data_IF_410722798194
#
_entry.id   IF_410722798194
#
_cell.length_a   1.000
_cell.length_b   1.000
_cell.length_c   1.000
_cell.angle_alpha   90.00
_cell.angle_beta   90.00
_cell.angle_gamma   90.00
#
_symmetry.space_group_name_H-M   'P 1'
#
loop_
_entity.id
_entity.type
_entity.pdbx_description
1 polymer ?
#
# COMPACT_ATOMS: atom_id res chain seq x y z
N UNK A 1 -26.63 -37.88 7.00
CA UNK A 1 -27.55 -37.91 5.34
C UNK A 1 -27.46 -36.72 5.20
N UNK A 2 -27.60 -35.79 4.03
CA UNK A 2 -28.39 -35.36 3.34
C UNK A 2 -29.23 -34.14 3.49
N UNK A 3 -28.86 -32.49 4.17
CA UNK A 3 -28.92 -31.53 4.10
C UNK A 3 -28.75 -30.47 3.07
N UNK A 4 -27.09 -30.56 2.68
CA UNK A 4 -26.26 -29.72 2.38
C UNK A 4 -25.92 -30.45 0.46
N UNK A 5 -26.59 -31.53 0.64
CA UNK A 5 -26.65 -31.94 -0.79
C UNK A 5 -27.99 -31.63 -1.74
N UNK A 6 -28.84 -31.47 -0.95
CA UNK A 6 -30.40 -31.05 -2.13
C UNK A 6 -29.97 -29.62 -2.42
N UNK A 7 -29.60 -29.00 -2.03
CA UNK A 7 -29.18 -27.34 -2.26
C UNK A 7 -28.28 -26.94 -3.62
N UNK A 8 -28.10 -28.42 -4.24
CA UNK A 8 -26.62 -27.88 -5.29
C UNK A 8 -27.33 -28.59 -6.64
N UNK A 9 -28.79 -29.23 -6.33
CA UNK A 9 -29.25 -29.57 -7.61
C UNK A 9 -29.28 -28.76 -8.72
N UNK A 10 -29.63 -27.23 -8.67
CA UNK A 10 -29.80 -26.13 -9.33
C UNK A 10 -28.90 -25.73 -10.37
N UNK A 11 -27.62 -26.26 -9.68
CA UNK A 11 -26.17 -25.66 -10.55
C UNK A 11 -25.68 -27.02 -11.59
N UNK A 12 -26.52 -27.86 -11.98
CA UNK A 12 -26.20 -28.32 -12.99
C UNK A 12 -26.70 -27.68 -14.27
N UNK A 13 -27.61 -26.96 -14.31
CA UNK A 13 -28.30 -26.11 -15.25
C UNK A 13 -27.33 -25.24 -15.69
N UNK A 14 -27.53 -24.67 -16.79
CA UNK A 14 -27.13 -23.41 -17.65
C UNK A 14 -27.61 -22.31 -17.10
N UNK A 15 -26.61 -21.14 -17.08
CA UNK A 15 -26.97 -20.04 -16.72
C UNK A 15 -27.21 -19.39 -18.04
N UNK A 16 -28.80 -19.06 -17.52
CA UNK A 16 -29.40 -18.17 -18.95
C UNK A 16 -29.62 -16.91 -18.76
N UNK A 17 -29.58 -16.04 -17.54
CA UNK A 17 -29.25 -14.64 -17.57
C UNK A 17 -29.07 -13.87 -16.40
N UNK A 18 -28.61 -12.74 -16.28
CA UNK A 18 -28.23 -11.72 -14.93
C UNK A 18 -29.17 -10.88 -14.53
N UNK A 19 -29.87 -10.73 -13.27
CA UNK A 19 -30.78 -9.79 -13.24
C UNK A 19 -30.45 -9.66 -11.70
N UNK A 20 -31.65 -8.39 -11.08
CA UNK A 20 -31.24 -7.90 -10.00
C UNK A 20 -29.95 -7.16 -9.35
N UNK A 21 -29.50 -6.68 -10.29
CA UNK A 21 -28.20 -6.29 -9.19
C UNK A 21 -28.34 -4.86 -8.21
N UNK A 22 -27.75 -5.66 -7.18
CA UNK A 22 -27.75 -4.39 -6.20
C UNK A 22 -26.21 -4.26 -5.54
N UNK A 23 -25.43 -3.40 -6.04
CA UNK A 23 -24.22 -3.13 -5.02
C UNK A 23 -23.07 -4.31 -5.56
N UNK A 24 -22.33 -5.35 -4.99
CA UNK A 24 -21.81 -6.31 -5.28
C UNK A 24 -22.40 -7.74 -6.02
N UNK A 25 -23.72 -7.74 -5.45
CA UNK A 25 -24.60 -8.70 -5.55
C UNK A 25 -25.53 -8.69 -6.60
N UNK A 26 -25.53 -9.99 -7.69
CA UNK A 26 -26.13 -10.62 -8.39
C UNK A 26 -27.18 -11.46 -8.35
N UNK A 27 -28.15 -11.51 -9.10
CA UNK A 27 -28.68 -13.05 -9.02
C UNK A 27 -28.43 -13.67 -10.64
N UNK A 28 -28.20 -14.70 -10.71
CA UNK A 28 -28.06 -15.90 -11.66
C UNK A 28 -29.16 -16.70 -12.12
N UNK A 29 -30.00 -16.91 -13.16
CA UNK A 29 -31.09 -17.34 -13.29
C UNK A 29 -30.68 -18.41 -14.29
N UNK A 30 -30.80 -19.33 -13.62
CA UNK A 30 -30.83 -21.06 -14.38
C UNK A 30 -32.11 -21.64 -14.92
N UNK A 31 -31.68 -22.28 -16.53
CA UNK A 31 -32.66 -22.87 -17.08
C UNK A 31 -33.76 -23.51 -16.48
N UNK A 32 -33.59 -23.64 -15.31
CA UNK A 32 -34.72 -24.86 -14.50
C UNK A 32 -35.53 -23.42 -13.44
N UNK A 33 -35.57 -22.16 -14.00
CA UNK A 33 -36.21 -20.93 -13.15
C UNK A 33 -35.27 -20.64 -11.83
N UNK A 34 -34.86 -21.22 -11.05
CA UNK A 34 -33.92 -21.17 -10.09
C UNK A 34 -33.39 -19.66 -10.33
N UNK A 35 -32.91 -19.13 -9.06
CA UNK A 35 -32.37 -17.60 -8.69
C UNK A 35 -31.40 -18.27 -7.67
N UNK A 36 -29.95 -17.68 -8.08
CA UNK A 36 -28.64 -17.88 -7.08
C UNK A 36 -28.41 -16.67 -6.98
N UNK A 37 -28.52 -16.04 -6.02
CA UNK A 37 -27.57 -14.75 -5.38
C UNK A 37 -26.53 -15.00 -5.08
N UNK A 38 -25.21 -14.23 -5.80
CA UNK A 38 -23.92 -13.91 -6.10
C UNK A 38 -23.77 -12.58 -5.60
N UNK A 39 -22.78 -13.07 -5.04
CA UNK A 39 -21.51 -12.16 -4.10
C UNK A 39 -21.00 -11.60 -4.92
N UNK A 40 -20.47 -11.17 -6.11
CA UNK A 40 -19.05 -10.70 -7.09
C UNK A 40 -19.08 -9.08 -6.23
N UNK A 41 -17.97 -8.88 -5.30
CA UNK A 41 -17.28 -8.46 -4.42
C UNK A 41 -15.66 -8.84 -4.39
N UNK A 42 -15.19 -8.05 -5.31
CA UNK A 42 -14.28 -8.16 -5.70
C UNK A 42 -13.19 -6.94 -5.28
N UNK A 43 -13.84 -6.60 -4.32
CA UNK A 43 -12.93 -5.24 -3.69
C UNK A 43 -12.09 -5.94 -2.46
N UNK A 44 -10.56 -5.51 -2.81
CA UNK A 44 -9.67 -5.75 -1.77
C UNK A 44 -10.25 -5.31 -0.71
N UNK A 45 -9.59 -6.12 0.28
CA UNK A 45 -10.17 -6.36 1.95
C UNK A 45 -9.17 -5.39 2.87
N UNK A 46 -8.00 -5.42 2.30
CA UNK A 46 -6.70 -5.26 2.48
C UNK A 46 -6.57 -3.39 2.35
N UNK A 47 -6.55 -2.06 3.04
CA UNK A 47 -6.73 -1.43 3.28
C UNK A 47 -5.19 -0.94 2.38
N UNK A 48 -4.12 -1.51 2.59
CA UNK A 48 -2.91 -1.15 1.88
C UNK A 48 -3.30 -1.44 0.54
N UNK A 49 -3.68 -2.61 -0.01
CA UNK A 49 -3.82 -3.07 -1.45
C UNK A 49 -4.57 -2.10 -2.02
N UNK A 50 -5.83 -1.95 -1.40
CA UNK A 50 -6.45 -0.94 -1.87
C UNK A 50 -5.87 0.38 -2.45
N UNK A 51 -5.16 0.73 -1.71
CA UNK A 51 -3.97 2.22 -1.45
C UNK A 51 -3.28 2.25 -2.99
N UNK A 52 -2.63 1.31 -2.97
CA UNK A 52 -1.62 0.15 -4.35
C UNK A 52 -2.29 0.00 -5.50
N UNK A 53 -4.04 -0.10 -5.36
CA UNK A 53 -4.45 -0.22 -6.62
C UNK A 53 -5.03 1.15 -7.19
N UNK A 54 -5.34 1.75 -6.44
CA UNK A 54 -5.55 3.29 -6.16
C UNK A 54 -4.74 4.37 -6.98
N UNK A 55 -3.23 4.16 -6.46
CA UNK A 55 -1.87 4.97 -6.83
C UNK A 55 -1.80 4.29 -7.74
N UNK A 56 -1.62 3.17 -8.48
CA UNK A 56 -1.27 2.41 -9.56
C UNK A 56 -1.52 2.80 -10.74
N UNK A 57 -3.62 3.47 -10.62
CA UNK A 57 -4.13 4.01 -11.91
C UNK A 57 -3.22 4.97 -12.02
N UNK A 58 -2.81 5.79 -11.14
CA UNK A 58 -1.47 7.28 -11.66
C UNK A 58 -0.35 6.92 -12.31
N UNK A 59 -0.11 5.31 -12.13
CA UNK A 59 1.46 5.15 -12.13
C UNK A 59 1.69 4.89 -13.92
N UNK A 60 0.39 4.17 -14.14
CA UNK A 60 0.30 2.95 -15.02
C UNK A 60 -0.67 3.63 -16.59
N UNK A 61 -0.35 3.36 -17.76
CA UNK A 61 -1.70 3.58 -18.39
C UNK A 61 -2.56 2.31 -18.45
N UNK A 62 -4.07 3.02 -18.92
CA UNK A 62 -5.11 2.10 -18.78
C UNK A 62 -4.78 0.71 -19.15
N UNK A 63 -4.10 0.33 -20.20
CA UNK A 63 -3.87 -1.29 -20.60
C UNK A 63 -3.28 -1.78 -19.74
N UNK A 64 -2.16 -1.57 -19.15
CA UNK A 64 -1.03 -2.43 -18.78
C UNK A 64 -1.45 -2.16 -17.38
N UNK A 65 -2.35 -1.09 -16.33
CA UNK A 65 -3.37 -1.19 -15.09
C UNK A 65 -4.31 -2.29 -15.21
N UNK A 66 -5.16 -1.88 -16.15
CA UNK A 66 -5.63 -3.53 -15.75
C UNK A 66 -5.53 -4.74 -16.26
N UNK A 67 -3.88 -4.86 -17.21
CA UNK A 67 -4.19 -6.15 -17.14
C UNK A 67 -3.22 -7.02 -15.65
N UNK A 68 -2.12 -5.89 -15.46
CA UNK A 68 -1.84 -5.98 -13.82
C UNK A 68 -3.03 -6.42 -13.08
N UNK A 69 -4.43 -5.52 -12.93
CA UNK A 69 -5.44 -5.18 -11.87
C UNK A 69 -6.41 -7.29 -12.25
N UNK A 70 -6.57 -7.30 -13.44
CA UNK A 70 -7.12 -8.38 -13.77
C UNK A 70 -5.97 -9.87 -13.24
N UNK A 71 -4.75 -9.63 -13.55
CA UNK A 71 -3.81 -10.97 -12.86
C UNK A 71 -4.01 -10.98 -11.84
N UNK A 72 -3.83 -9.83 -11.01
CA UNK A 72 -3.95 -10.00 -9.73
C UNK A 72 -5.33 -10.76 -9.21
N UNK A 73 -6.61 -9.97 -9.32
CA UNK A 73 -7.47 -10.84 -9.56
C UNK A 73 -7.78 -11.85 -9.47
N UNK A 74 -7.49 -12.35 -11.21
CA UNK A 74 -7.59 -14.09 -10.90
C UNK A 74 -6.50 -14.55 -9.77
N UNK A 75 -5.25 -13.89 -9.83
CA UNK A 75 -4.36 -15.26 -8.65
C UNK A 75 -4.98 -15.16 -7.61
N UNK A 76 -5.50 -14.33 -7.01
CA UNK A 76 -6.56 -13.47 -5.40
C UNK A 76 -7.34 -14.53 -5.23
N UNK A 77 -8.30 -14.67 -6.36
CA UNK A 77 -9.97 -15.58 -6.50
C UNK A 77 -10.10 -16.97 -7.15
N UNK A 78 -8.99 -16.98 -7.97
CA UNK A 78 -8.89 -18.40 -8.75
C UNK A 78 -8.03 -19.48 -7.57
N UNK A 79 -9.53 -20.34 -7.39
CA UNK A 79 -8.98 -22.01 -6.84
C UNK A 79 -7.86 -22.64 -7.24
N UNK A 80 -7.23 -23.63 -6.68
CA UNK A 80 -6.72 -24.11 -6.72
C UNK A 80 -7.23 -25.48 -5.38
N UNK A 81 -7.67 -26.41 -6.20
CA UNK A 81 -8.50 -27.82 -5.40
C UNK A 81 -7.73 -27.82 -3.93
N UNK A 82 -6.57 -27.49 -3.71
CA UNK A 82 -5.75 -27.61 -2.16
C UNK A 82 -6.06 -26.70 -1.06
N UNK A 83 -6.92 -27.42 -0.15
CA UNK A 83 -7.37 -26.88 0.98
C UNK A 83 -6.26 -26.30 2.04
N UNK A 84 -5.10 -26.67 1.74
CA UNK A 84 -4.28 -26.38 2.24
C UNK A 84 -3.15 -25.37 2.57
N UNK A 85 -3.96 -24.50 1.51
CA UNK A 85 -3.26 -22.99 1.41
C UNK A 85 -4.15 -21.74 1.92
N UNK A 86 -3.45 -21.77 3.43
CA UNK A 86 -3.03 -21.00 4.04
C UNK A 86 -2.61 -19.25 3.70
N UNK A 87 -1.68 -19.41 3.04
CA UNK A 87 -0.59 -18.69 1.74
C UNK A 87 -1.66 -17.88 1.01
N UNK A 88 -3.15 -18.35 0.65
CA UNK A 88 -3.80 -17.34 -0.08
C UNK A 88 -4.25 -16.28 0.72
N UNK A 89 -4.77 -16.17 2.15
CA UNK A 89 -5.80 -15.51 2.66
C UNK A 89 -4.82 -13.98 3.45
N UNK A 90 -3.34 -14.10 2.57
CA UNK A 90 -2.39 -12.78 2.83
C UNK A 90 -2.45 -12.28 1.42
N UNK A 91 -3.65 -11.25 1.59
CA UNK A 91 -3.44 -10.27 0.11
C UNK A 91 -2.68 -9.28 -0.31
N UNK A 92 -2.13 -9.04 0.13
CA UNK A 92 -0.91 -8.26 0.60
C UNK A 92 0.29 -9.20 0.12
N UNK A 93 0.26 -10.23 0.20
CA UNK A 93 1.34 -10.92 -0.43
C UNK A 93 1.06 -10.83 -1.91
N UNK A 94 0.10 -11.42 -2.38
CA UNK A 94 -0.28 -12.26 -3.46
C UNK A 94 -0.60 -10.81 -4.21
N UNK A 95 -1.11 -9.32 -3.92
CA UNK A 95 -0.42 -8.15 -4.82
C UNK A 95 1.03 -8.32 -5.07
N UNK A 96 1.91 -7.78 -4.35
CA UNK A 96 3.02 -8.17 -4.73
C UNK A 96 3.81 -9.16 -5.34
N UNK A 97 3.30 -10.72 -5.37
CA UNK A 97 3.81 -11.55 -6.07
C UNK A 97 3.04 -11.19 -7.47
N UNK A 98 1.80 -10.73 -7.62
CA UNK A 98 1.36 -10.47 -8.84
C UNK A 98 2.31 -9.05 -9.58
N UNK A 99 2.79 -8.41 -9.17
CA UNK A 99 3.37 -7.34 -9.15
C UNK A 99 5.02 -7.46 -9.91
N UNK A 100 5.22 -8.28 -9.01
CA UNK A 100 6.66 -8.75 -9.07
C UNK A 100 6.82 -9.58 -10.27
N UNK A 101 5.73 -10.15 -10.60
CA UNK A 101 5.44 -11.37 -11.95
C UNK A 101 5.81 -10.54 -12.98
N UNK A 102 5.90 -8.89 -13.11
CA UNK A 102 5.80 -8.04 -14.49
C UNK A 102 7.04 -8.02 -14.53
N UNK A 103 8.00 -7.88 -13.72
CA UNK A 103 9.51 -7.86 -13.91
C UNK A 103 10.57 -8.98 -13.98
N UNK A 104 11.61 -8.65 -14.93
CA UNK A 104 12.62 -10.07 -14.87
C UNK A 104 13.52 -9.88 -14.98
N UNK A 105 12.97 -10.55 -13.06
CA UNK A 105 14.57 -10.73 -12.67
C UNK A 105 14.92 -12.68 -12.63
N UNK A 106 16.37 -12.75 -12.43
CA UNK A 106 16.65 -14.02 -12.49
C UNK A 106 16.25 -14.92 -10.78
N UNK A 107 15.77 -15.28 -10.90
CA UNK A 107 15.39 -16.65 -9.72
C UNK A 107 16.86 -17.54 -10.05
N UNK A 108 17.45 -17.68 -8.75
CA UNK A 108 18.70 -19.19 -8.76
C UNK A 108 17.71 -19.97 -7.63
N UNK A 109 17.52 -20.90 -8.50
CA UNK A 109 16.60 -22.05 -8.01
C UNK A 109 17.38 -22.76 -6.90
N UNK A 110 17.17 -22.27 -5.54
CA UNK A 110 17.62 -23.07 -4.31
C UNK A 110 16.66 -24.17 -5.00
N UNK A 111 17.72 -25.23 -5.20
CA UNK A 111 17.06 -27.19 -5.34
C UNK A 111 16.33 -27.59 -3.70
N UNK A 112 15.35 -28.31 -3.94
CA UNK A 112 14.33 -28.41 -2.89
C UNK A 112 15.35 -28.93 -1.82
N UNK A 113 15.10 -28.21 -0.62
CA UNK A 113 16.01 -28.55 0.33
C UNK A 113 14.36 -29.59 0.65
N UNK A 114 14.56 -30.59 1.08
CA UNK A 114 14.24 -31.83 1.28
C UNK A 114 13.84 -31.36 2.92
N UNK A 115 12.32 -31.87 2.93
CA UNK A 115 12.00 -31.48 4.79
C UNK A 115 12.33 -32.49 5.33
N UNK A 116 13.65 -32.26 5.87
CA UNK A 116 14.03 -32.90 7.51
C UNK A 116 13.26 -32.82 8.28
N UNK A 117 12.75 -33.67 8.92
CA UNK A 117 11.66 -33.25 10.33
C UNK A 117 12.74 -32.60 10.96
N UNK A 118 12.27 -30.89 10.79
CA UNK A 118 12.20 -29.96 11.81
C UNK A 118 12.05 -30.16 13.00
N UNK A 119 12.25 -30.71 13.94
CA UNK A 119 11.83 -30.64 15.58
C UNK A 119 11.12 -29.27 15.94
N UNK A 120 10.08 -29.64 16.27
CA UNK A 120 8.47 -28.46 17.06
C UNK A 120 9.13 -27.69 17.01
N UNK A 121 10.58 -27.45 17.58
CA UNK A 121 11.20 -26.02 18.26
C UNK A 121 12.14 -25.41 17.24
N UNK A 122 12.53 -25.79 16.62
CA UNK A 122 13.33 -25.54 15.14
C UNK A 122 12.35 -24.75 13.90
N UNK A 123 11.03 -25.51 14.17
CA UNK A 123 10.13 -24.92 12.98
C UNK A 123 9.50 -24.06 13.74
N UNK A 124 9.03 -23.86 15.04
CA UNK A 124 8.43 -22.52 15.27
C UNK A 124 9.86 -21.40 15.43
N UNK A 125 10.40 -21.62 15.62
CA UNK A 125 11.79 -20.81 15.31
C UNK A 125 11.72 -20.19 14.34
N UNK A 126 11.98 -21.27 13.15
CA UNK A 126 11.80 -20.74 11.41
C UNK A 126 10.96 -20.44 10.90
N UNK A 127 9.58 -20.30 12.17
CA UNK A 127 7.76 -19.73 11.53
C UNK A 127 8.35 -18.53 11.33
N UNK A 128 7.28 -18.20 10.05
CA UNK A 128 6.90 -16.52 9.40
C UNK A 128 6.08 -16.05 11.19
N UNK A 129 5.70 -16.24 11.52
CA UNK A 129 5.05 -16.02 12.83
C UNK A 129 6.27 -15.27 13.94
N UNK A 130 6.76 -16.48 14.58
CA UNK A 130 8.17 -15.98 15.32
C UNK A 130 9.15 -14.90 14.39
N UNK A 131 9.17 -15.06 13.41
CA UNK A 131 9.62 -14.11 12.66
C UNK A 131 8.87 -12.75 12.86
N UNK A 132 7.79 -12.63 12.58
CA UNK A 132 6.76 -11.54 12.61
C UNK A 132 7.21 -10.91 13.98
N UNK A 133 6.95 -11.82 14.96
CA UNK A 133 7.28 -10.94 16.45
C UNK A 133 8.73 -10.79 16.88
N UNK A 134 9.56 -11.19 16.41
CA UNK A 134 10.96 -10.27 16.18
C UNK A 134 10.80 -9.49 15.67
N UNK A 135 10.29 -9.14 14.37
CA UNK A 135 10.24 -7.82 13.79
C UNK A 135 9.63 -6.60 13.68
N UNK A 136 8.97 -6.95 15.19
CA UNK A 136 8.03 -5.75 15.87
C UNK A 136 9.11 -5.05 16.61
N UNK A 137 9.02 -3.60 16.34
CA UNK A 137 9.75 -2.62 16.96
C UNK A 137 9.29 -2.17 18.55
N UNK A 138 8.21 -2.48 18.92
CA UNK A 138 7.14 -2.97 19.69
C UNK A 138 7.90 -3.77 20.82
N UNK A 139 8.30 -4.77 20.12
CA UNK A 139 8.65 -6.28 21.32
C UNK A 139 9.98 -6.15 21.77
N UNK A 140 10.47 -4.97 21.23
CA UNK A 140 12.35 -5.11 21.45
C UNK A 140 13.00 -5.54 22.77
N UNK A 141 11.69 -4.85 24.07
CA UNK A 141 12.13 -5.70 25.30
C UNK A 141 11.91 -6.92 25.54
N UNK A 142 11.64 -7.74 24.66
CA UNK A 142 11.43 -9.19 25.07
C UNK A 142 11.62 -9.81 24.26
N UNK A 143 12.62 -8.76 23.30
CA UNK A 143 13.70 -10.12 22.43
C UNK A 143 14.31 -10.80 22.89
N UNK A 144 14.98 -12.24 22.22
CA UNK A 144 15.72 -13.11 23.31
C UNK A 144 17.40 -12.74 22.85
N UNK A 145 18.61 -12.98 23.67
CA UNK A 145 19.48 -12.31 23.12
C UNK A 145 19.98 -12.47 21.80
N UNK A 146 20.34 -11.68 20.58
CA UNK A 146 21.18 -11.87 19.58
C UNK A 146 21.92 -12.93 19.00
N UNK A 147 22.72 -13.51 20.26
CA UNK A 147 23.07 -14.77 19.57
C UNK A 147 22.56 -15.91 19.93
N UNK A 148 21.53 -15.71 19.87
CA UNK A 148 20.71 -17.56 19.90
C UNK A 148 19.28 -17.54 18.91
N UNK A 149 18.97 -16.29 18.01
CA UNK A 149 18.43 -16.51 16.67
C UNK A 149 19.46 -16.96 15.40
N UNK A 150 19.15 -18.30 15.35
CA UNK A 150 19.55 -18.90 13.49
C UNK A 150 18.95 -17.29 12.44
N UNK A 151 20.19 -16.90 11.96
CA UNK A 151 20.03 -16.24 10.48
C UNK A 151 18.67 -16.82 9.92
N UNK A 152 17.44 -16.62 10.29
CA UNK A 152 16.02 -17.10 9.86
C UNK A 152 15.89 -16.19 8.72
N UNK A 153 15.89 -16.42 7.71
CA UNK A 153 15.75 -15.92 5.83
C UNK A 153 14.58 -15.58 5.72
N UNK A 154 13.32 -15.79 6.40
CA UNK A 154 12.43 -16.37 6.01
C UNK A 154 11.56 -15.39 6.10
N UNK A 155 11.23 -13.74 5.99
CA UNK A 155 10.55 -13.32 5.44
C UNK A 155 10.44 -12.58 4.35
N UNK A 156 11.39 -12.93 3.33
CA UNK A 156 12.26 -11.56 2.70
C UNK A 156 11.38 -11.78 1.50
N UNK A 157 11.47 -10.66 0.75
CA UNK A 157 11.10 -10.63 -0.60
C UNK A 157 11.31 -11.24 -1.85
N UNK A 158 12.17 -11.57 -1.41
CA UNK A 158 13.05 -13.08 -2.26
C UNK A 158 12.01 -14.23 -2.09
N UNK A 159 11.72 -14.68 -1.12
CA UNK A 159 10.54 -15.44 -1.30
C UNK A 159 9.07 -15.50 -2.09
N UNK A 160 9.05 -14.04 -2.27
CA UNK A 160 7.66 -13.74 -2.75
C UNK A 160 8.24 -13.69 -4.41
N UNK A 161 9.41 -13.40 -4.53
CA UNK A 161 9.80 -12.96 -5.93
C UNK A 161 10.26 -14.71 -6.99
N UNK A 162 10.47 -15.33 -5.67
CA UNK A 162 10.52 -17.01 -6.37
C UNK A 162 9.24 -17.59 -6.37
N UNK A 163 8.32 -17.31 -5.82
CA UNK A 163 6.96 -17.96 -5.88
C UNK A 163 6.05 -16.90 -6.84
N UNK A 164 6.43 -15.77 -7.19
CA UNK A 164 6.06 -15.19 -8.35
C UNK A 164 6.29 -15.45 -9.89
N UNK A 165 8.27 -16.12 -10.06
CA UNK A 165 8.71 -16.66 -10.87
C UNK A 165 7.89 -18.55 -11.06
N UNK A 166 7.93 -19.07 -9.80
CA UNK A 166 6.99 -20.39 -10.06
C UNK A 166 5.76 -20.39 -10.47
N UNK A 167 5.02 -19.34 -10.40
CA UNK A 167 3.30 -19.31 -10.46
C UNK A 167 3.23 -18.90 -12.34
N UNK A 168 3.97 -17.75 -12.63
CA UNK A 168 3.75 -16.88 -13.19
C UNK A 168 4.76 -17.68 -14.90
N UNK A 169 5.63 -18.40 -14.41
CA UNK A 169 6.65 -18.43 -15.38
C UNK A 169 6.29 -19.83 -16.77
N UNK A 170 4.86 -20.89 -16.27
CA UNK A 170 5.24 -21.28 -17.63
C UNK A 170 3.90 -20.89 -18.14
N UNK A 171 3.56 -19.54 -18.31
CA UNK A 171 2.17 -19.10 -19.12
C UNK A 171 2.11 -17.41 -19.83
N UNK A 172 3.81 -16.63 -19.20
CA UNK A 172 3.76 -15.13 -19.69
C UNK A 172 5.44 -14.56 -20.33
N UNK A 173 5.03 -14.21 -21.42
CA UNK A 173 6.14 -13.25 -21.99
C UNK A 173 6.01 -12.16 -21.19
N UNK A 174 6.90 -11.63 -20.11
CA UNK A 174 6.85 -10.41 -19.64
C UNK A 174 6.70 -8.93 -20.71
N UNK A 175 5.40 -8.75 -20.14
CA UNK A 175 5.28 -7.25 -21.17
C UNK A 175 6.51 -6.40 -20.71
N UNK A 176 7.58 -6.05 -21.56
CA UNK A 176 8.55 -5.01 -20.84
C UNK A 176 8.25 -3.26 -21.33
N UNK A 177 7.27 -3.27 -21.56
CA UNK A 177 6.69 -2.30 -21.22
C UNK A 177 6.19 -1.69 -19.55
N UNK A 178 5.86 -3.22 -18.99
CA UNK A 178 5.55 -2.76 -17.90
C UNK A 178 6.75 -1.78 -16.87
N UNK A 179 8.48 -2.34 -17.13
CA UNK A 179 9.43 -2.34 -16.95
C UNK A 179 9.43 -0.39 -16.90
N UNK A 180 8.99 0.15 -18.12
CA UNK A 180 9.27 1.51 -18.06
C UNK A 180 8.90 2.54 -17.55
N UNK A 181 7.45 2.16 -16.58
CA UNK A 181 6.71 2.27 -15.51
C UNK A 181 7.00 2.00 -14.13
N UNK A 182 8.91 1.34 -14.00
CA UNK A 182 8.61 1.24 -12.74
C UNK A 182 9.22 2.30 -11.65
N UNK A 183 9.92 3.65 -12.20
CA UNK A 183 10.35 4.85 -11.69
C UNK A 183 8.76 5.18 -11.25
N UNK A 184 7.81 5.33 -11.91
CA UNK A 184 6.77 5.78 -11.40
C UNK A 184 5.63 4.78 -10.66
N UNK A 185 6.05 3.73 -10.61
CA UNK A 185 5.58 2.39 -9.53
C UNK A 185 6.02 2.83 -8.16
N UNK A 186 7.29 2.90 -8.38
CA UNK A 186 8.16 3.09 -6.76
C UNK A 186 7.69 4.78 -6.06
N UNK A 187 7.31 5.30 -7.22
CA UNK A 187 7.12 7.05 -6.55
C UNK A 187 5.79 7.23 -6.46
N UNK A 188 5.27 6.28 -6.82
CA UNK A 188 3.57 5.79 -6.62
C UNK A 188 3.13 5.38 -5.15
N UNK A 189 3.72 4.29 -4.96
CA UNK A 189 3.90 3.12 -4.02
C UNK A 189 4.91 4.58 -2.59
N UNK A 190 5.71 4.95 -2.52
CA UNK A 190 6.54 5.95 -2.37
C UNK A 190 5.66 7.07 -1.56
N UNK A 191 4.38 7.59 -1.92
CA UNK A 191 3.12 8.28 -1.60
C UNK A 191 2.16 8.32 -0.76
N UNK A 192 2.73 6.88 -0.91
CA UNK A 192 1.07 5.85 -0.19
C UNK A 192 2.38 5.37 1.17
N UNK A 193 3.37 5.21 1.04
CA UNK A 193 4.00 5.19 2.19
C UNK A 193 3.89 6.37 2.88
N UNK A 194 3.72 7.50 2.56
CA UNK A 194 4.14 8.97 3.38
C UNK A 194 2.81 8.79 3.69
N UNK A 195 1.69 8.68 3.20
CA UNK A 195 0.38 9.08 3.63
C UNK A 195 0.32 7.93 4.46
N UNK A 196 0.85 6.60 4.89
CA UNK A 196 0.59 5.65 5.83
C UNK A 196 1.21 6.51 7.17
N UNK A 197 2.61 6.81 6.98
CA UNK A 197 2.91 7.19 8.17
C UNK A 197 1.97 8.29 8.68
N UNK A 198 1.05 9.37 8.39
CA UNK A 198 -0.03 10.31 8.69
C UNK A 198 -0.48 9.12 9.96
N UNK A 199 -0.49 8.60 10.09
CA UNK A 199 -1.98 7.84 10.63
C UNK A 199 -1.31 6.95 11.97
N UNK A 200 -1.93 6.58 13.17
CA UNK A 200 -0.88 5.66 14.44
C UNK A 200 -1.61 4.29 13.93
N UNK A 201 -2.38 4.46 13.62
CA UNK A 201 -2.82 2.74 12.96
C UNK A 201 -2.43 2.10 12.19
N UNK A 202 -1.82 3.19 11.11
CA UNK A 202 -0.94 2.31 9.50
C UNK A 202 0.00 2.18 10.02
N UNK A 203 0.20 1.83 10.99
CA UNK A 203 2.12 1.75 10.89
C UNK A 203 2.46 0.22 10.94
N UNK A 204 0.98 -0.78 11.14
CA UNK A 204 1.62 -2.27 10.39
C UNK A 204 1.43 -2.15 8.78
N UNK A 205 0.88 -1.29 8.05
CA UNK A 205 1.03 -1.37 6.59
C UNK A 205 2.14 -0.50 6.04
N UNK A 206 2.89 0.25 7.38
CA UNK A 206 4.30 0.59 6.49
C UNK A 206 5.33 -0.36 6.56
N UNK A 207 5.52 -1.24 7.54
CA UNK A 207 6.17 -1.87 7.92
C UNK A 207 6.11 -3.36 6.73
N UNK A 208 4.90 -3.67 6.42
CA UNK A 208 4.60 -4.48 5.21
C UNK A 208 5.34 -3.52 3.86
N UNK A 209 5.04 -2.52 3.63
CA UNK A 209 5.32 -2.03 2.07
C UNK A 209 6.63 -1.22 2.00
N UNK A 210 7.65 -1.73 2.97
CA UNK A 210 8.75 -1.16 2.80
C UNK A 210 9.95 -2.21 2.31
N UNK A 211 9.47 -3.54 2.65
CA UNK A 211 10.73 -4.27 1.89
C UNK A 211 10.65 -4.47 0.06
N UNK A 212 8.96 -4.23 -0.40
CA UNK A 212 8.93 -4.08 -1.64
C UNK A 212 9.33 -2.54 -1.79
N UNK A 213 9.37 -1.39 -1.17
CA UNK A 213 9.97 -0.06 -1.68
C UNK A 213 11.36 -0.15 -1.69
N UNK A 214 12.45 -0.86 -1.17
CA UNK A 214 13.34 -1.27 -1.34
C UNK A 214 13.94 -2.16 -2.41
N UNK A 215 13.10 -3.18 -2.93
CA UNK A 215 12.99 -4.23 -3.81
C UNK A 215 13.06 -3.45 -4.85
N UNK A 216 12.06 -2.90 -4.78
CA UNK A 216 11.67 -1.68 -6.02
C UNK A 216 13.12 -0.86 -6.72
N UNK A 217 13.62 -0.34 -5.42
CA UNK A 217 14.32 0.52 -5.50
C UNK A 217 16.07 -0.02 -5.89
N UNK A 218 16.07 -1.24 -5.37
CA UNK A 218 17.37 -2.12 -5.78
C UNK A 218 17.27 -2.45 -7.25
N UNK A 219 16.01 -2.59 -7.63
CA UNK A 219 15.78 -2.92 -9.21
C UNK A 219 15.77 -1.60 -9.68
N UNK A 220 16.08 -0.57 -9.39
CA UNK A 220 16.20 1.07 -10.23
C UNK A 220 17.87 1.22 -10.09
N UNK A 221 18.44 0.74 -9.32
CA UNK A 221 19.99 1.33 -8.21
C UNK A 221 19.62 2.80 -7.97
N UNK A 222 18.92 2.92 -7.43
CA UNK A 222 18.18 4.41 -6.63
C UNK A 222 18.91 4.21 -5.30
N UNK A 223 20.01 4.14 -4.96
CA UNK A 223 20.78 4.01 -4.36
C UNK A 223 20.26 5.28 -2.85
N UNK A 224 20.25 6.33 -3.12
CA UNK A 224 18.99 7.52 -2.13
C UNK A 224 17.96 6.91 -1.71
N UNK A 225 17.06 6.05 -2.35
CA UNK A 225 15.85 5.67 -2.07
C UNK A 225 16.43 4.47 -0.74
N UNK A 226 17.13 3.69 -1.44
CA UNK A 226 16.97 2.21 -0.43
C UNK A 226 17.93 3.04 0.82
N UNK A 227 18.64 3.62 0.93
CA UNK A 227 19.37 4.41 2.30
C UNK A 227 18.13 5.04 2.72
N UNK A 228 17.50 5.94 2.44
CA UNK A 228 16.31 6.56 3.13
C UNK A 228 15.49 5.66 3.64
N UNK A 229 15.14 4.70 2.99
CA UNK A 229 14.62 3.44 3.41
C UNK A 229 14.58 2.66 4.93
N UNK A 230 15.71 2.47 4.34
CA UNK A 230 16.63 1.81 5.97
C UNK A 230 17.22 2.43 7.11
N UNK A 231 16.84 3.82 6.60
CA UNK A 231 17.50 4.83 8.19
C UNK A 231 15.67 4.65 9.05
N UNK A 232 14.80 5.14 7.83
CA UNK A 232 13.54 5.13 8.79
C UNK A 232 13.21 4.14 8.94
N UNK A 233 13.55 2.59 8.78
CA UNK A 233 13.29 1.41 9.01
C UNK A 233 13.62 1.36 10.60
N UNK A 234 14.73 2.07 10.42
CA UNK A 234 15.67 1.45 12.07
C UNK A 234 16.21 0.16 12.32
N UNK A 235 16.90 -0.42 11.16
CA UNK A 235 17.14 -1.72 11.21
C UNK A 235 18.66 -1.84 11.45
N UNK A 236 19.05 -2.02 12.80
CA UNK A 236 19.71 -2.98 12.69
C UNK A 236 20.31 -4.57 12.02
N UNK A 237 19.44 -4.96 10.82
CA UNK A 237 19.23 -6.31 11.03
C UNK A 237 18.92 -6.42 9.36
N UNK A 238 19.58 -7.60 8.68
CA UNK A 238 20.14 -7.96 7.12
C UNK A 238 18.26 -7.97 6.67
N UNK A 239 17.73 -6.99 5.88
CA UNK A 239 17.00 -7.68 4.91
C UNK A 239 17.70 -7.84 3.55
N UNK A 240 17.12 -9.79 3.46
CA UNK A 240 17.46 -10.02 2.79
C UNK A 240 16.92 -9.91 0.81
N UNK A 241 17.32 -9.32 -0.08
CA UNK A 241 16.99 -8.42 -0.70
C UNK A 241 17.51 -8.77 -2.24
N UNK A 242 17.00 -9.24 -3.25
CA UNK A 242 17.43 -9.36 -4.85
C UNK A 242 17.88 -7.97 -5.58
N UNK A 243 19.41 -8.60 -5.24
CA UNK A 243 20.91 -7.59 -5.91
C UNK A 243 20.64 -7.31 -7.29
N UNK A 244 19.77 -8.04 -8.06
CA UNK A 244 19.45 -7.84 -9.45
C UNK A 244 18.90 -6.16 -9.95
N UNK A 245 19.69 -5.71 -10.66
CA UNK A 245 19.64 -4.22 -11.13
C UNK A 245 18.59 -4.20 -12.79
N UNK A 246 17.36 -4.08 -12.67
CA UNK A 246 16.54 -4.28 -13.70
C UNK A 246 16.66 -3.07 -14.78
N UNK A 247 16.62 -1.68 -14.12
CA UNK A 247 16.93 -0.89 -15.13
C UNK A 247 17.71 0.54 -14.77
N UNK A 248 19.08 0.47 -15.00
CA UNK A 248 19.43 2.00 -14.29
C UNK A 248 19.38 3.28 -14.83
N UNK A 249 18.02 3.72 -13.54
CA UNK A 249 18.05 5.30 -14.77
C UNK A 249 18.44 6.43 -13.39
N UNK A 250 18.50 7.22 -14.06
CA UNK A 250 18.81 8.61 -13.26
C UNK A 250 18.21 9.64 -13.46
N UNK A 251 17.39 9.86 -12.35
CA UNK A 251 16.31 11.10 -12.29
C UNK A 251 17.71 12.92 -12.36
N UNK A 252 17.23 13.31 -12.89
CA UNK A 252 17.84 14.75 -12.76
C UNK A 252 18.04 15.31 -11.89
N UNK A 253 19.08 15.79 -11.52
CA UNK A 253 19.17 16.90 -9.99
C UNK A 253 17.86 17.63 -9.46
N UNK A 254 17.44 18.32 -10.68
CA UNK A 254 16.47 18.97 -10.64
C UNK A 254 14.69 18.62 -9.97
N UNK A 255 14.84 17.47 -10.76
CA UNK A 255 13.64 16.56 -10.19
C UNK A 255 13.11 16.44 -9.26
N UNK A 256 11.88 16.78 -8.81
CA UNK A 256 11.61 16.39 -7.57
C UNK A 256 11.09 15.62 -6.56
N UNK A 257 11.48 14.20 -7.51
CA UNK A 257 12.18 13.28 -6.94
C UNK A 257 13.20 12.69 -6.63
N UNK A 258 14.26 13.30 -7.08
CA UNK A 258 15.33 12.99 -7.05
C UNK A 258 16.08 12.62 -5.93
N UNK A 259 15.36 13.11 -5.02
CA UNK A 259 15.62 12.82 -3.08
C UNK A 259 14.10 12.23 -3.04
N UNK A 260 14.00 11.10 -2.35
CA UNK A 260 12.73 10.97 -1.48
C UNK A 260 12.09 12.06 -0.88
N UNK A 261 10.78 12.47 -1.39
CA UNK A 261 10.22 13.47 -0.48
C UNK A 261 9.35 12.91 0.60
N UNK A 262 10.06 13.83 1.67
CA UNK A 262 9.75 12.94 3.25
C UNK A 262 8.25 14.19 3.61
N UNK A 263 7.59 13.56 4.04
CA UNK A 263 6.22 14.89 4.32
C UNK A 263 6.68 15.53 6.17
N UNK A 264 7.33 15.05 6.76
CA UNK A 264 7.81 15.31 7.60
C UNK A 264 8.70 16.21 7.87
N UNK A 265 9.68 16.44 6.90
CA UNK A 265 11.18 17.06 6.38
C UNK A 265 10.11 18.82 5.71
N UNK A 266 9.14 18.77 4.76
CA UNK A 266 8.48 19.24 4.23
C UNK A 266 7.60 20.24 5.43
N UNK A 267 7.18 19.35 6.02
CA UNK A 267 6.11 20.24 7.02
C UNK A 267 7.48 20.85 8.01
N UNK A 268 8.84 20.24 8.40
CA UNK A 268 9.77 21.42 9.52
C UNK A 268 10.20 22.32 8.65
N UNK A 269 10.13 22.49 7.07
CA UNK A 269 10.80 23.26 6.13
C UNK A 269 9.08 24.77 5.58
N UNK A 270 8.10 24.40 6.38
CA UNK A 270 6.93 25.19 6.66
C UNK A 270 7.59 26.13 7.06
N UNK A 271 8.17 25.82 8.16
CA UNK A 271 7.94 26.24 9.44
C UNK A 271 9.30 27.29 9.33
N UNK A 272 10.79 26.68 8.91
CA UNK A 272 12.04 27.28 8.75
C UNK A 272 12.54 27.88 7.83
N UNK A 273 11.43 28.23 6.43
CA UNK A 273 11.52 28.78 5.38
C UNK A 273 11.04 29.77 5.10
N UNK A 274 10.77 31.04 4.42
CA UNK A 274 10.36 31.91 4.22
C UNK A 274 8.64 31.59 3.61
N UNK A 275 7.81 31.85 3.58
CA UNK A 275 6.40 31.36 2.98
C UNK A 275 6.63 31.52 1.38
N UNK A 276 7.28 32.15 1.06
CA UNK A 276 7.27 32.44 -0.82
C UNK A 276 8.40 30.96 -1.00
N UNK A 277 8.98 30.75 -0.83
CA UNK A 277 9.98 29.60 -0.94
C UNK A 277 9.30 28.40 -0.61
N UNK A 278 8.10 28.00 -0.37
CA UNK A 278 7.64 26.65 0.28
C UNK A 278 6.87 26.42 -1.29
N UNK A 279 8.03 25.08 -1.44
CA UNK A 279 7.62 24.29 -2.80
C UNK A 279 6.18 23.11 -2.44
N UNK A 280 5.08 23.04 -3.29
CA UNK A 280 4.26 22.25 -2.51
C UNK A 280 4.80 21.01 -2.52
N UNK A 281 4.05 19.87 -1.28
CA UNK A 281 4.80 18.98 -1.71
C UNK A 281 3.98 17.58 -2.78
N UNK A 282 4.73 16.60 -3.50
CA UNK A 282 4.23 16.07 -4.63
C UNK A 282 2.98 15.20 -4.67
N UNK A 283 2.07 15.28 -5.55
CA UNK A 283 0.40 14.85 -5.90
C UNK A 283 0.32 13.46 -6.69
N UNK A 284 -0.04 12.31 -6.38
CA UNK A 284 -0.46 12.12 -7.12
C UNK A 284 -0.38 12.32 -8.70
N UNK A 285 -1.10 13.27 -9.33
CA UNK A 285 -0.97 13.65 -10.62
C UNK A 285 0.11 14.33 -11.37
N UNK A 286 1.40 14.47 -10.31
CA UNK A 286 2.35 15.33 -10.72
C UNK A 286 2.80 14.01 -11.18
N UNK A 287 3.01 12.40 -10.82
CA UNK A 287 3.62 11.71 -11.27
C UNK A 287 2.97 11.23 -12.55
N UNK A 288 1.83 11.38 -12.80
CA UNK A 288 1.13 11.34 -14.17
C UNK A 288 1.66 12.35 -15.00
N UNK A 289 2.14 13.79 -15.01
CA UNK A 289 2.08 14.28 -15.75
C UNK A 289 3.73 14.26 -15.67
N UNK A 290 4.33 14.14 -14.41
CA UNK A 290 6.21 14.10 -15.27
C UNK A 290 6.61 12.35 -16.02
N UNK A 291 5.67 11.43 -16.24
CA UNK A 291 5.82 10.42 -16.65
C UNK A 291 4.50 10.36 -18.21
N UNK A 292 3.99 11.52 -17.98
CA UNK A 292 3.44 11.50 -19.58
C UNK A 292 2.66 10.79 -20.01
N UNK A 293 1.68 10.49 -18.64
CA UNK A 293 1.04 9.42 -18.41
C UNK A 293 -0.44 9.62 -19.17
N UNK A 294 -1.26 9.51 -19.89
CA UNK A 294 -2.69 10.02 -19.87
C UNK A 294 -3.62 9.53 -18.91
N UNK A 295 -4.15 10.51 -18.11
CA UNK A 295 -5.35 10.73 -17.18
C UNK A 295 -6.52 10.84 -17.69
N UNK A 296 -7.37 9.50 -17.56
CA UNK A 296 -8.57 9.33 -17.83
C UNK A 296 -9.53 9.76 -16.79
N UNK A 297 -10.68 10.55 -16.82
CA UNK A 297 -11.67 11.09 -16.10
C UNK A 297 -12.72 9.93 -15.84
N UNK A 298 -12.28 9.15 -16.73
CA UNK A 298 -13.56 7.65 -16.73
C UNK A 298 -12.54 6.30 -16.17
N UNK A 299 -11.44 6.29 -15.52
CA UNK A 299 -11.57 5.28 -14.79
C UNK A 299 -12.14 4.65 -13.88
N UNK A 300 -13.22 3.69 -13.99
CA UNK A 300 -14.08 2.92 -13.08
C UNK A 300 -13.51 2.84 -11.86
N UNK A 301 -12.89 2.96 -11.36
CA UNK A 301 -11.97 3.22 -10.04
C UNK A 301 -13.17 4.33 -9.24
N UNK A 302 -13.89 4.06 -8.91
CA UNK A 302 -15.04 4.86 -7.52
C UNK A 302 -13.96 5.38 -6.56
N UNK A 303 -14.13 6.78 -6.50
CA UNK A 303 -13.46 8.04 -5.54
C UNK A 303 -11.86 7.47 -5.70
N UNK A 304 -11.28 8.51 -6.23
CA UNK A 304 -9.97 8.21 -6.37
C UNK A 304 -9.62 9.19 -4.92
N UNK A 305 -9.71 8.58 -3.78
CA UNK A 305 -8.96 9.13 -2.45
C UNK A 305 -7.95 8.46 -2.28
N UNK A 306 -7.07 8.28 -3.03
CA UNK A 306 -5.61 7.72 -2.63
C UNK A 306 -5.06 8.72 -1.85
N UNK A 307 -3.89 8.58 -1.23
CA UNK A 307 -3.02 9.72 -0.57
C UNK A 307 -4.12 10.78 0.02
N UNK A 308 -5.14 10.49 0.50
CA UNK A 308 -6.24 11.85 0.94
C UNK A 308 -5.61 12.59 2.25
N UNK A 309 -4.88 11.45 2.98
CA UNK A 309 -4.81 12.19 4.50
C UNK A 309 -3.34 13.40 4.34
N UNK A 310 -2.46 12.60 3.66
CA UNK A 310 -1.21 13.37 3.03
C UNK A 310 -1.38 14.88 2.05
N UNK A 311 -2.98 14.41 1.13
CA UNK A 311 -3.08 15.90 0.66
C UNK A 311 -4.16 16.86 1.55
N UNK A 312 -4.57 15.81 2.94
CA UNK A 312 -5.00 17.34 3.49
C UNK A 312 -4.58 17.87 4.53
N UNK A 313 -3.85 17.20 5.16
CA UNK A 313 -2.03 17.61 6.27
C UNK A 313 -1.70 18.83 5.23
N UNK A 314 -0.83 18.07 3.69
CA UNK A 314 -0.27 19.16 3.20
C UNK A 314 -1.40 20.62 2.97
N UNK A 315 -2.30 20.43 2.63
CA UNK A 315 -3.31 21.93 2.52
C UNK A 315 -3.59 22.76 4.09
N UNK A 316 -3.83 22.10 5.47
CA UNK A 316 -3.96 22.39 6.07
C UNK A 316 -2.55 22.93 6.77
N UNK A 317 -1.63 22.68 6.66
CA UNK A 317 -0.10 23.42 7.19
C UNK A 317 0.11 24.20 5.80
N UNK A 318 -0.23 23.90 4.52
CA UNK A 318 0.08 25.54 3.98
C UNK A 318 -0.92 26.87 4.56
N UNK A 319 -1.81 26.29 4.67
CA UNK A 319 -2.99 27.00 5.43
C UNK A 319 -2.42 28.03 6.93
N UNK A 320 -2.13 27.35 7.53
CA UNK A 320 -0.86 27.42 8.71
C UNK A 320 -0.09 28.40 8.45
N UNK A 321 0.24 28.10 7.59
CA UNK A 321 1.93 28.84 7.85
C UNK A 321 2.06 30.49 6.72
N UNK A 322 0.66 30.35 6.16
CA UNK A 322 -0.05 31.51 4.95
C UNK A 322 -0.73 32.43 5.89
N UNK A 323 -1.71 31.74 6.54
CA UNK A 323 -2.73 32.85 7.01
C UNK A 323 -3.17 32.70 8.22
N UNK A 324 -2.23 31.57 9.01
CA UNK A 324 -2.12 31.57 10.36
C UNK A 324 -3.32 30.43 11.04
N UNK A 325 -3.77 30.67 12.76
CA UNK A 325 -4.27 29.57 13.13
C UNK A 325 -5.96 29.11 12.51
N UNK A 326 -6.54 30.53 12.20
CA UNK A 326 -7.91 30.88 11.64
C UNK A 326 -8.52 29.84 10.67
N UNK A 327 -7.61 30.51 9.93
CA UNK A 327 -7.69 29.37 8.04
C UNK A 327 -7.27 28.32 8.57
N UNK A 328 -6.55 28.04 9.14
CA UNK A 328 -6.59 26.08 9.62
C UNK A 328 -7.52 25.63 9.75
N UNK A 329 -8.45 26.40 11.02
CA UNK A 329 -9.68 25.75 11.64
C UNK A 329 -10.50 25.62 10.12
N UNK A 330 -10.79 26.40 9.43
CA UNK A 330 -11.50 26.36 8.39
C UNK A 330 -11.23 25.40 7.39
N UNK A 331 -9.93 25.06 7.14
CA UNK A 331 -9.69 24.17 6.19
C UNK A 331 -9.35 22.85 6.95
N UNK A 332 -9.76 22.51 8.17
CA UNK A 332 -10.12 21.32 8.74
C UNK A 332 -11.32 21.44 8.62
N UNK A 333 -12.35 21.80 8.88
CA UNK A 333 -13.50 21.84 9.12
C UNK A 333 -14.13 21.80 7.87
N UNK A 334 -13.37 22.23 6.36
CA UNK A 334 -13.98 21.87 5.03
C UNK A 334 -13.14 20.71 4.65
N UNK A 335 -12.65 20.20 5.64
CA UNK A 335 -12.17 18.61 5.67
C UNK A 335 -12.82 17.49 6.45
N UNK A 336 -13.81 18.11 6.85
CA UNK A 336 -14.86 17.55 7.90
C UNK A 336 -13.91 16.47 8.97
N UNK A 337 -12.62 17.15 9.02
CA UNK A 337 -11.29 16.67 10.38
C UNK A 337 -12.24 16.72 11.66
N UNK A 338 -12.39 15.80 11.92
CA UNK A 338 -12.61 15.96 13.97
C UNK A 338 -11.38 15.82 15.00
N UNK A 339 -11.82 15.47 16.38
CA UNK A 339 -10.75 15.72 17.39
C UNK A 339 -10.05 14.38 17.46
N UNK A 340 -11.24 13.23 16.69
CA UNK A 340 -10.43 12.06 16.78
C UNK A 340 -9.49 12.01 15.75
N UNK A 341 -9.47 12.93 14.32
CA UNK A 341 -8.82 12.48 12.96
C UNK A 341 -7.34 13.51 13.34
N UNK A 342 -7.36 14.25 14.71
CA UNK A 342 -6.08 15.19 14.94
C UNK A 342 -5.54 13.95 15.96
N UNK A 343 -6.23 13.44 17.18
CA UNK A 343 -5.73 12.09 17.90
C UNK A 343 -4.35 11.02 17.05
N UNK A 344 -5.25 10.92 16.10
CA UNK A 344 -4.87 9.47 15.26
C UNK A 344 -3.44 10.11 14.91
N UNK A 345 -3.36 11.53 14.48
CA UNK A 345 -1.89 11.56 13.75
C UNK A 345 -0.20 11.53 14.88
N UNK A 346 0.36 11.14 14.39
CA UNK A 346 1.99 11.28 15.00
C UNK A 346 1.95 12.89 15.36
N UNK A 347 2.79 12.66 17.01
CA UNK A 347 2.94 13.84 17.78
C UNK A 347 3.23 14.35 17.33
N UNK A 348 4.63 14.46 16.13
CA UNK A 348 5.10 15.52 15.82
C UNK A 348 4.56 16.69 14.50
N UNK A 349 3.04 15.94 14.46
CA UNK A 349 2.14 16.71 13.36
C UNK A 349 1.12 16.93 14.15
N UNK A 350 0.94 16.26 15.16
CA UNK A 350 -0.71 17.02 16.30
C UNK A 350 -0.05 17.93 16.84
N UNK A 351 0.82 18.36 16.98
CA UNK A 351 1.59 19.40 18.16
C UNK A 351 1.05 21.05 17.63
N UNK A 352 1.52 21.12 16.47
CA UNK A 352 1.38 22.49 15.47
C UNK A 352 -0.30 22.65 15.37
N UNK A 353 -0.95 21.54 15.14
CA UNK A 353 -2.10 21.71 15.29
C UNK A 353 -3.05 22.25 16.51
N UNK A 354 -3.06 21.38 17.54
CA UNK A 354 -2.90 21.40 18.57
C UNK A 354 -3.05 22.96 18.96
N UNK A 355 -1.26 23.77 19.12
CA UNK A 355 -1.24 24.84 19.16
C UNK A 355 -1.99 25.75 18.41
N UNK A 356 -2.94 26.08 17.24
CA UNK A 356 -3.27 26.29 16.79
C UNK A 356 -4.89 26.37 17.35
N UNK A 357 -5.35 25.52 17.05
CA UNK A 357 -6.70 25.02 18.10
C UNK A 357 -6.68 25.73 19.36
N UNK A 358 -5.85 25.82 20.40
CA UNK A 358 -5.62 26.49 21.71
C UNK A 358 -5.75 27.33 22.16
N UNK A 359 -4.95 28.64 20.69
CA UNK A 359 -5.26 30.31 20.61
C UNK A 359 -6.43 30.32 19.89
N UNK A 360 -7.28 29.34 18.61
CA UNK A 360 -8.17 29.67 18.98
C UNK A 360 -9.53 29.85 19.69
N UNK A 361 -9.19 29.02 21.14
CA UNK A 361 -10.24 28.82 21.95
C UNK A 361 -9.84 29.55 22.99
N UNK A 362 -8.98 30.59 22.79
CA UNK A 362 -8.81 31.87 23.42
C UNK A 362 -9.63 32.77 23.17
N UNK A 363 -9.76 32.74 22.27
CA UNK A 363 -10.73 34.14 21.96
C UNK A 363 -10.97 33.54 20.68
N UNK A 364 -12.35 32.84 20.54
CA UNK A 364 -13.21 32.43 19.56
C UNK A 364 -13.84 33.45 18.70
N UNK A 365 -13.59 33.68 17.26
CA UNK A 365 -14.67 34.76 16.53
C UNK A 365 -16.08 34.24 16.89
N UNK A 366 -17.26 34.98 16.77
CA UNK A 366 -18.62 35.06 16.70
C UNK A 366 -19.43 34.66 15.76
N UNK A 367 -18.61 34.46 14.20
CA UNK A 367 -18.70 34.14 13.43
C UNK A 367 -18.75 32.69 12.51
N UNK A 368 -18.38 31.88 13.17
CA UNK A 368 -17.83 30.61 13.06
C UNK A 368 -19.10 29.69 12.63
N UNK A 369 -18.76 28.99 11.81
CA UNK A 369 -20.00 27.42 11.86
C UNK A 369 -19.95 27.09 12.83
N UNK A 370 -20.96 25.79 13.15
CA UNK A 370 -21.00 25.66 14.19
C UNK A 370 -19.86 24.06 14.22
N UNK A 371 -19.63 23.64 13.59
CA UNK A 371 -18.30 22.71 13.14
C UNK A 371 -17.20 23.48 13.82
N UNK A 372 -16.75 24.05 13.31
CA UNK A 372 -15.48 24.90 13.85
C UNK A 372 -15.73 25.42 15.37
N UNK A 373 -16.75 25.57 16.19
CA UNK A 373 -16.33 25.45 17.57
C UNK A 373 -16.94 24.24 18.48
N UNK A 374 -17.22 23.03 17.55
CA UNK A 374 -17.20 21.67 17.74
C UNK A 374 -15.93 21.34 18.09
N UNK A 375 -14.36 21.65 16.91
CA UNK A 375 -13.36 20.73 16.90
C UNK A 375 -12.22 22.13 17.91
N UNK A 376 -12.72 23.19 18.10
CA UNK A 376 -12.25 24.31 18.90
C UNK A 376 -12.29 23.78 20.63
#
# INVERSE_FOLDING_TARGET
TDKTISSLKPLNSNVCDLKDRVRHRVNFAFQNHALLRVDLNFVPRSNLVRKCLEILSYALPVELYYNFKARYLCYQYTKDNDVKSASRRNEWENFVISLLSFFPFSVKSNEGIKAEEIEGWDFLLSSSHHTKFNFNSHLQCIRPIPEQLPTIDDDSIIKMCEKSRGTFFAKNQSDQRFLNFLPAILLSFHLVYQDLKLHTLTQKYVDDILPLLIQLSTFLDWKIYVEYYRINYGLDKKLSIKEDVLMSTTLNSDHPFFSPPDITQWILKCFRSNVDQIKPFPNPMDISRIFSIPIRENILVQNLDCCKRMRQICSIYTKLVREGENATIFEMVKFGFTSKDIESLPFGIVVPLCEAIRKCRENPPEDWPEDAYVLI
#
